data_IF_230780172521
#
_entry.id   IF_230780172521
#
_cell.length_a   1.000
_cell.length_b   1.000
_cell.length_c   1.000
_cell.angle_alpha   90.00
_cell.angle_beta   90.00
_cell.angle_gamma   90.00
#
_symmetry.space_group_name_H-M   'P 1'
#
loop_
_entity.id
_entity.type
_entity.pdbx_description
1 polymer ?
#
# COMPACT_ATOMS: atom_id res chain seq x y z
N UNK A 1 -8.09 8.62 13.36
CA UNK A 1 -7.52 7.36 12.71
C UNK A 1 -7.33 5.79 13.15
N UNK A 2 -7.99 4.78 13.07
CA UNK A 2 -8.67 3.48 13.05
C UNK A 2 -7.21 2.80 13.29
N UNK A 3 -6.69 1.95 14.32
CA UNK A 3 -5.51 0.78 14.37
C UNK A 3 -6.19 -0.19 13.67
N UNK A 4 -4.96 -0.84 13.11
CA UNK A 4 -5.06 -2.06 12.80
C UNK A 4 -5.70 -3.27 13.83
N UNK A 5 -6.44 -4.17 13.74
CA UNK A 5 -6.30 -5.24 15.12
C UNK A 5 -5.32 -5.95 15.32
N UNK A 6 -4.81 -6.06 16.25
CA UNK A 6 -3.03 -6.28 16.95
C UNK A 6 -3.40 -7.71 16.63
N UNK A 7 -4.26 -8.89 16.20
CA UNK A 7 -4.47 -10.25 15.88
C UNK A 7 -4.34 -10.21 14.70
N UNK A 8 -4.36 -9.73 13.73
CA UNK A 8 -4.19 -9.29 12.38
C UNK A 8 -2.98 -8.55 11.73
N UNK A 9 -2.46 -8.19 12.36
CA UNK A 9 -1.25 -7.42 12.16
C UNK A 9 -0.19 -8.32 10.93
N UNK A 10 -0.06 -9.46 11.08
CA UNK A 10 0.56 -10.15 10.88
C UNK A 10 0.32 -10.34 9.06
N UNK A 11 -1.15 -10.18 8.62
CA UNK A 11 -0.94 -10.12 7.62
C UNK A 11 -0.26 -8.99 6.84
N UNK A 12 0.01 -7.89 7.06
CA UNK A 12 0.64 -6.82 6.39
C UNK A 12 2.20 -7.02 6.49
N UNK A 13 2.43 -7.70 7.66
CA UNK A 13 4.47 -8.25 7.52
C UNK A 13 4.61 -9.30 7.01
N UNK A 14 3.71 -10.15 6.57
CA UNK A 14 3.94 -10.85 5.72
C UNK A 14 3.55 -10.45 4.32
N UNK A 15 4.09 -11.49 3.08
CA UNK A 15 4.36 -10.78 1.80
C UNK A 15 3.14 -10.75 0.78
N UNK A 16 2.26 -10.03 1.98
CA UNK A 16 0.88 -10.14 1.46
C UNK A 16 0.77 -9.36 0.12
N UNK A 17 0.23 -9.89 -1.02
CA UNK A 17 0.14 -8.71 -2.39
C UNK A 17 -1.52 -7.80 -1.49
N UNK A 18 -1.60 -6.53 -1.72
CA UNK A 18 -2.06 -5.93 -1.26
C UNK A 18 -3.07 -5.16 -2.45
N UNK A 19 -4.43 -5.56 -2.56
CA UNK A 19 -4.83 -5.01 -3.59
C UNK A 19 -5.71 -3.26 -2.98
N UNK A 20 -5.16 -2.34 -3.97
CA UNK A 20 -5.06 -0.76 -3.78
C UNK A 20 -6.26 -0.33 -4.66
N UNK A 21 -7.26 0.26 -4.00
CA UNK A 21 -8.14 0.71 -4.95
C UNK A 21 -8.25 2.14 -4.71
N UNK A 22 -8.28 2.80 -6.07
CA UNK A 22 -8.13 4.35 -5.80
C UNK A 22 -9.22 4.82 -7.06
N UNK A 23 -9.54 6.21 -6.75
CA UNK A 23 -10.55 6.61 -7.84
C UNK A 23 -10.02 7.61 -8.85
N UNK A 24 -10.77 7.03 -10.07
CA UNK A 24 -10.47 7.35 -11.21
C UNK A 24 -10.89 9.02 -11.04
N UNK A 25 -10.73 9.89 -12.39
CA UNK A 25 -11.42 11.40 -12.53
C UNK A 25 -12.92 11.09 -12.59
N UNK A 26 -13.37 10.45 -13.07
CA UNK A 26 -14.84 10.03 -13.12
C UNK A 26 -15.34 9.35 -12.09
N UNK A 27 -14.90 8.71 -11.04
CA UNK A 27 -15.34 8.51 -10.04
C UNK A 27 -15.18 7.10 -10.12
N UNK A 28 -15.39 6.53 -11.23
CA UNK A 28 -14.80 5.13 -11.22
C UNK A 28 -13.96 4.59 -10.20
N UNK A 29 -13.88 3.44 -9.91
CA UNK A 29 -12.72 2.80 -8.99
C UNK A 29 -11.96 1.82 -9.94
N UNK A 30 -10.88 1.67 -9.49
CA UNK A 30 -9.46 1.10 -10.37
C UNK A 30 -8.70 0.87 -9.27
N UNK A 31 -8.15 -0.74 -9.72
CA UNK A 31 -7.59 -1.38 -8.12
C UNK A 31 -6.41 -2.24 -9.08
N UNK A 32 -5.27 -2.22 -8.29
CA UNK A 32 -4.20 -3.17 -8.47
C UNK A 32 -3.34 -3.14 -7.39
N UNK A 33 -2.58 -4.31 -7.60
CA UNK A 33 -1.64 -5.06 -6.54
C UNK A 33 -0.31 -4.22 -6.06
N UNK A 34 -0.58 -4.25 -4.68
CA UNK A 34 0.90 -3.14 -4.67
C UNK A 34 1.84 -3.60 -3.21
N UNK A 35 2.64 -3.35 -2.96
CA UNK A 35 3.55 -4.33 -1.92
C UNK A 35 3.10 -2.95 -0.85
N UNK A 36 3.37 -3.20 0.57
CA UNK A 36 2.79 -2.48 1.37
C UNK A 36 3.88 -2.49 2.72
N UNK A 37 3.75 -2.10 3.42
CA UNK A 37 4.56 -2.26 4.56
C UNK A 37 3.49 -1.05 5.84
N UNK A 38 3.34 -1.57 7.09
CA UNK A 38 2.46 -1.13 8.11
C UNK A 38 3.46 -0.92 9.39
N UNK A 39 3.38 0.34 9.55
CA UNK A 39 4.71 1.45 10.05
C UNK A 39 4.25 1.34 11.65
N UNK A 40 2.62 1.01 12.14
CA UNK A 40 1.91 0.57 13.36
C UNK A 40 0.74 2.01 13.40
N UNK A 41 0.92 2.91 12.57
CA UNK A 41 0.36 4.12 12.15
C UNK A 41 -0.32 4.37 11.00
N UNK A 42 0.40 3.35 9.96
CA UNK A 42 -0.16 4.18 8.44
C UNK A 42 0.17 2.97 7.57
N UNK A 43 -0.36 2.44 6.77
CA UNK A 43 -0.27 1.86 5.53
C UNK A 43 0.87 2.13 4.78
N UNK A 44 1.90 1.86 4.24
CA UNK A 44 2.46 2.98 3.49
C UNK A 44 3.37 1.86 2.16
N UNK A 45 2.61 2.57 0.97
CA UNK A 45 2.86 2.25 -0.06
C UNK A 45 3.96 2.65 -0.79
N UNK A 46 4.14 1.79 -1.83
CA UNK A 46 5.53 2.69 -2.91
C UNK A 46 4.84 2.60 -4.48
N UNK A 47 4.85 3.57 -5.43
CA UNK A 47 4.90 3.81 -6.51
C UNK A 47 5.86 4.53 -7.35
N UNK A 48 5.35 5.45 -8.72
CA UNK A 48 6.59 6.14 -9.75
C UNK A 48 5.36 7.23 -9.78
N UNK A 49 5.97 8.49 -9.58
CA UNK A 49 5.27 9.86 -9.97
C UNK A 49 5.17 9.60 -11.41
N UNK A 50 3.67 9.99 -11.26
CA UNK A 50 3.09 10.06 -12.77
C UNK A 50 2.04 8.54 -13.44
N UNK A 51 2.51 7.63 -12.28
CA UNK A 51 1.77 6.83 -12.97
C UNK A 51 0.28 6.72 -12.15
N UNK A 52 -0.81 6.35 -13.22
CA UNK A 52 -2.08 6.40 -13.11
C UNK A 52 -2.80 5.92 -11.79
N UNK A 53 -1.94 5.23 -10.85
CA UNK A 53 -2.51 5.21 -9.25
C UNK A 53 -2.15 6.62 -8.74
N UNK A 54 -0.66 6.73 -8.56
CA UNK A 54 -0.14 8.54 -8.45
C UNK A 54 -1.09 9.44 -8.49
N UNK A 55 -1.48 9.68 -10.07
CA UNK A 55 -2.04 11.13 -10.47
C UNK A 55 -4.02 10.64 -9.45
N UNK A 56 -4.11 9.27 -9.41
CA UNK A 56 -5.76 9.43 -8.88
C UNK A 56 -5.32 9.90 -7.37
N UNK A 57 -4.25 9.32 -6.57
CA UNK A 57 -4.62 9.42 -4.96
C UNK A 57 -3.64 11.27 -5.05
N UNK A 58 -3.27 11.66 -5.69
CA UNK A 58 -3.09 13.24 -5.60
C UNK A 58 -4.23 13.75 -5.74
N UNK A 59 -5.30 13.45 -6.42
CA UNK A 59 -6.61 14.28 -6.92
C UNK A 59 -7.38 13.70 -6.35
N UNK A 60 -7.44 12.75 -5.23
CA UNK A 60 -8.50 12.14 -4.54
C UNK A 60 -8.12 11.22 -3.34
N UNK A 61 -7.93 11.59 -2.56
CA UNK A 61 -7.66 11.32 -1.27
C UNK A 61 -7.92 9.79 -0.57
N UNK A 62 -9.25 9.83 -1.01
CA UNK A 62 -10.37 7.96 -0.69
C UNK A 62 -9.54 7.19 -1.34
N UNK A 63 -8.98 5.70 -0.60
CA UNK A 63 -8.62 4.61 -0.83
C UNK A 63 -9.10 3.49 -0.13
N UNK A 64 -9.38 1.99 -0.63
CA UNK A 64 -9.40 1.05 0.03
C UNK A 64 -8.39 -0.16 -0.55
N UNK A 65 -8.50 -0.88 0.47
CA UNK A 65 -7.32 -1.81 0.54
C UNK A 65 -7.90 -3.22 0.42
N UNK A 66 -7.58 -4.40 0.21
CA UNK A 66 -7.54 -5.47 0.97
C UNK A 66 -6.56 -6.28 0.71
N UNK A 67 -5.97 -6.91 1.80
CA UNK A 67 -4.87 -7.75 2.43
C UNK A 67 -5.69 -9.79 2.48
N UNK A 68 -4.99 -10.44 1.98
CA UNK A 68 -5.26 -11.71 2.40
C UNK A 68 -3.79 -12.11 2.70
N UNK A 69 -4.09 -13.01 3.78
CA UNK A 69 -3.35 -13.69 4.60
C UNK A 69 -2.56 -14.78 3.68
N UNK A 70 -1.28 -14.76 2.92
CA UNK A 70 -0.59 -15.65 2.34
C UNK A 70 -0.86 -17.20 2.86
N UNK A 71 -0.58 -17.30 3.86
CA UNK A 71 -0.44 -18.68 4.49
C UNK A 71 -2.55 -19.63 5.08
N UNK A 72 -3.16 -18.45 4.50
CA UNK A 72 -4.50 -18.80 5.06
C UNK A 72 -5.48 -17.95 3.96
N UNK A 73 -6.09 -18.36 2.50
CA UNK A 73 -6.64 -17.72 1.81
C UNK A 73 -8.45 -16.89 2.91
N UNK A 74 -8.53 -17.73 3.27
CA UNK A 74 -9.92 -17.24 4.25
C UNK A 74 -9.65 -16.42 5.47
N UNK A 75 -8.55 -15.75 5.49
CA UNK A 75 -8.25 -14.79 6.54
C UNK A 75 -7.88 -13.67 5.76
N UNK A 76 -8.20 -12.46 6.26
CA UNK A 76 -8.27 -11.33 5.71
C UNK A 76 -8.26 -9.71 6.20
N UNK A 77 -7.63 -8.89 5.74
CA UNK A 77 -8.34 -7.25 6.20
C UNK A 77 -8.61 -6.76 5.32
N UNK A 78 -9.91 -5.80 5.29
CA UNK A 78 -10.40 -5.07 4.50
C UNK A 78 -10.92 -3.71 5.44
N UNK A 79 -10.15 -2.61 4.06
CA UNK A 79 -9.85 -1.19 5.29
C UNK A 79 -10.05 -0.47 4.07
N UNK A 80 -11.06 0.81 4.43
CA UNK A 80 -11.38 1.83 3.88
C UNK A 80 -9.90 2.76 4.61
N UNK A 81 -9.43 4.02 3.75
CA UNK A 81 -8.81 4.75 3.63
C UNK A 81 -8.73 6.32 3.82
N UNK A 82 -7.74 7.12 3.77
CA UNK A 82 -7.29 8.16 3.03
C UNK A 82 -5.79 8.55 3.15
N UNK A 83 -5.30 9.26 1.68
CA UNK A 83 -4.20 9.52 1.89
C UNK A 83 -3.74 10.85 2.68
N UNK A 84 -2.97 10.01 3.97
CA UNK A 84 -2.62 11.64 4.81
C UNK A 84 -1.01 12.21 4.54
N UNK A 85 -0.23 11.60 3.80
CA UNK A 85 0.84 12.23 3.21
C UNK A 85 1.10 11.34 1.95
N UNK A 86 1.73 12.16 1.09
CA UNK A 86 2.63 11.96 -0.29
C UNK A 86 3.64 12.47 0.17
N UNK A 87 4.77 12.00 -0.23
CA UNK A 87 6.56 12.55 -0.31
C UNK A 87 7.41 11.17 -1.52
N UNK A 88 8.51 12.41 -1.70
CA UNK A 88 9.74 11.20 -2.41
C UNK A 88 10.96 11.31 -1.58
N UNK A 89 10.44 12.06 0.13
CA UNK A 89 11.56 11.51 0.84
C UNK A 89 11.79 10.66 1.77
N UNK A 90 12.58 9.68 1.22
CA UNK A 90 13.05 8.09 1.86
C UNK A 90 12.01 6.83 0.40
N UNK A 91 11.71 7.43 -0.47
CA UNK A 91 10.88 6.63 -1.32
C UNK A 91 11.56 5.47 -1.52
N UNK A 92 12.77 5.61 -2.51
CA UNK A 92 14.23 4.66 -2.44
C UNK A 92 14.49 3.88 -1.83
N UNK A 93 14.44 4.02 -0.71
CA UNK A 93 14.58 3.43 0.83
C UNK A 93 13.78 2.56 0.75
N UNK A 94 12.33 3.03 0.96
CA UNK A 94 11.63 2.30 1.02
C UNK A 94 11.15 1.12 0.18
N UNK A 95 11.22 1.83 -1.22
CA UNK A 95 11.26 0.54 -2.05
C UNK A 95 12.34 -0.57 -1.86
N UNK A 96 13.19 -0.63 -1.79
CA UNK A 96 13.98 -1.54 -1.52
C UNK A 96 13.79 -2.49 -0.07
N UNK A 97 13.56 -1.68 0.89
CA UNK A 97 12.71 -2.35 2.15
C UNK A 97 11.57 -3.21 1.50
N UNK A 98 11.11 -2.54 0.06
CA UNK A 98 9.86 -3.67 0.12
C UNK A 98 10.42 -4.90 -0.79
N UNK A 99 11.35 -4.52 -1.44
CA UNK A 99 12.19 -5.58 -2.23
C UNK A 99 12.82 -6.58 -1.13
N UNK A 100 13.26 -6.18 -0.24
CA UNK A 100 13.24 -7.15 0.70
C UNK A 100 12.78 -7.75 1.24
N UNK A 101 11.55 -7.41 1.74
CA UNK A 101 10.51 -8.15 1.92
C UNK A 101 10.00 -9.29 1.18
N UNK A 102 9.59 -8.40 -0.05
CA UNK A 102 8.55 -9.54 -0.85
C UNK A 102 9.48 -10.30 -1.96
N UNK A 103 10.52 -10.10 -2.00
CA UNK A 103 11.27 -10.61 -2.89
C UNK A 103 12.97 -11.01 -2.85
N UNK A 104 13.12 -10.91 -1.08
CA UNK A 104 14.74 -11.23 -0.96
C UNK A 104 15.86 -10.66 -1.07
N UNK A 105 15.18 -9.41 -1.98
CA UNK A 105 16.33 -8.78 -2.98
C UNK A 105 16.83 -7.36 -1.80
N UNK A 106 18.52 -7.15 -1.78
CA UNK A 106 18.53 -5.97 -1.20
C UNK A 106 18.61 -4.57 -1.54
N UNK A 107 17.84 -4.69 -3.02
CA UNK A 107 17.65 -3.82 -3.67
C UNK A 107 16.83 -3.66 -4.96
N UNK A 108 15.87 -2.83 -5.04
CA UNK A 108 14.61 -2.83 -5.56
C UNK A 108 15.16 -3.62 -7.17
N UNK A 109 14.88 -4.52 -7.80
CA UNK A 109 15.89 -5.28 -8.98
C UNK A 109 14.83 -4.34 -10.59
N UNK A 110 14.46 -3.74 -10.51
CA UNK A 110 13.10 -3.02 -11.45
C UNK A 110 13.02 -2.03 -11.69
N UNK A 111 14.52 -1.03 -11.42
CA UNK A 111 14.44 0.38 -11.53
C UNK A 111 14.66 0.45 -12.76
N UNK A 112 13.92 1.79 -12.78
CA UNK A 112 14.21 2.53 -14.52
C UNK A 112 14.97 3.53 -14.01
N UNK A 113 15.75 4.10 -15.45
CA UNK A 113 15.93 5.23 -15.34
C UNK A 113 15.03 6.13 -15.37
N UNK A 114 15.10 7.63 -14.85
CA UNK A 114 14.41 8.90 -14.83
C UNK A 114 12.91 8.63 -14.01
N UNK A 115 12.77 7.59 -13.61
CA UNK A 115 11.84 7.29 -12.49
C UNK A 115 11.96 7.90 -11.36
N UNK A 116 11.20 8.62 -10.66
CA UNK A 116 10.60 9.30 -9.30
C UNK A 116 9.89 8.46 -8.71
N UNK A 117 10.81 8.06 -7.67
CA UNK A 117 9.80 6.88 -6.70
C UNK A 117 9.17 7.59 -5.91
N UNK A 118 7.81 7.59 -4.83
CA UNK A 118 6.93 8.09 -4.27
C UNK A 118 6.37 7.37 -3.17
N UNK A 119 6.33 7.92 -1.87
CA UNK A 119 5.69 7.30 -0.80
C UNK A 119 4.33 7.75 -0.63
N UNK A 120 3.25 6.84 -0.11
CA UNK A 120 1.94 7.15 0.04
C UNK A 120 1.62 6.89 1.35
N UNK A 121 1.38 7.73 2.54
CA UNK A 121 0.66 6.95 3.61
C UNK A 121 -0.28 6.87 4.16
N UNK A 122 -1.26 5.88 4.21
CA UNK A 122 -2.98 5.98 4.18
C UNK A 122 -2.99 5.83 5.49
N UNK A 123 -3.97 6.69 6.12
CA UNK A 123 -4.48 6.45 7.29
C UNK A 123 -5.89 5.58 7.45
N UNK A 124 -5.40 4.43 8.16
CA UNK A 124 -6.86 3.47 8.18
C UNK A 124 -8.01 4.29 8.57
N UNK A 125 -9.08 4.40 7.87
CA UNK A 125 -10.22 4.91 8.77
C UNK A 125 -11.20 3.91 9.09
N UNK A 126 -11.54 2.96 8.49
CA UNK A 126 -12.31 1.94 8.84
C UNK A 126 -11.71 0.54 8.22
N UNK A 127 -11.75 -0.75 9.51
CA UNK A 127 -10.84 -1.80 9.15
C UNK A 127 -12.30 -2.94 9.50
N UNK A 128 -12.03 -3.80 9.26
CA UNK A 128 -13.03 -5.08 8.92
C UNK A 128 -12.11 -6.25 8.61
N UNK A 129 -12.18 -7.51 9.43
CA UNK A 129 -11.95 -8.44 9.37
C UNK A 129 -12.57 -9.47 8.64
N UNK A 130 -11.73 -10.69 7.99
CA UNK A 130 -12.62 -11.69 7.95
C UNK A 130 -11.57 -13.38 8.31
N UNK A 131 -12.14 -13.94 9.09
CA UNK A 131 -11.38 -15.11 9.32
C UNK A 131 -11.15 -15.17 11.19
#
# INVERSE_FOLDING_TARGET
MVAIPEDYRDILDKKSFVHLATRMADGSPQVSPVWAEYDGDYIVVNSAKGRLKDRNMRADDRVALSATDPDDPYRALMIRGRIAKITEDGADEHIDRLAKKYLNEDKYPYRVADEVRVKYYIEPTKVATMG
#
